data_IF_266441495273
#
_entry.id   IF_266441495273
#
_cell.length_a   1.000
_cell.length_b   1.000
_cell.length_c   1.000
_cell.angle_alpha   90.00
_cell.angle_beta   90.00
_cell.angle_gamma   90.00
#
_symmetry.space_group_name_H-M   'P 1'
#
loop_
_entity.id
_entity.type
_entity.pdbx_description
1 polymer ?
#
# COMPACT_ATOMS: atom_id res chain seq x y z
N UNK A 1 9.70 -9.73 -19.11
CA UNK A 1 10.08 -9.68 -20.30
C UNK A 1 10.13 -8.29 -21.38
N UNK A 2 8.90 -7.23 -21.36
CA UNK A 2 8.84 -6.50 -22.21
C UNK A 2 9.67 -5.19 -22.30
N UNK A 3 9.96 -4.94 -20.65
CA UNK A 3 10.82 -3.67 -20.46
C UNK A 3 12.32 -4.08 -20.95
N UNK A 4 12.73 -5.47 -20.57
CA UNK A 4 13.88 -6.22 -20.94
C UNK A 4 14.19 -6.03 -22.54
N UNK A 5 13.58 -6.13 -23.25
CA UNK A 5 12.95 -6.16 -24.97
C UNK A 5 13.44 -4.76 -24.98
N UNK A 6 12.70 -3.70 -24.58
CA UNK A 6 12.60 -2.85 -25.44
C UNK A 6 14.16 -1.71 -24.44
N UNK A 7 14.76 -2.46 -23.73
CA UNK A 7 16.32 -1.68 -23.51
C UNK A 7 16.10 -0.07 -22.77
N UNK A 8 14.93 0.27 -22.60
CA UNK A 8 14.96 1.88 -22.05
C UNK A 8 14.52 1.99 -20.64
N UNK A 9 14.91 1.01 -20.01
CA UNK A 9 14.32 0.94 -18.56
C UNK A 9 13.19 0.63 -18.24
N UNK A 10 12.64 1.47 -16.92
CA UNK A 10 11.59 1.18 -16.83
C UNK A 10 10.63 1.25 -14.76
N UNK A 11 9.51 1.19 -15.20
CA UNK A 11 9.37 1.58 -13.80
C UNK A 11 7.94 0.48 -13.30
N UNK A 12 8.10 0.02 -12.20
CA UNK A 12 7.22 -0.83 -11.65
C UNK A 12 6.97 -0.46 -10.15
N UNK A 13 5.44 0.04 -9.86
CA UNK A 13 5.01 0.40 -8.45
C UNK A 13 4.03 -0.57 -7.86
N UNK A 14 4.50 -1.17 -7.07
CA UNK A 14 3.36 -2.29 -6.12
C UNK A 14 2.39 -1.52 -5.39
N UNK A 15 1.32 -1.93 -4.96
CA UNK A 15 0.41 -1.39 -4.30
C UNK A 15 0.07 -2.60 -3.22
N UNK A 16 1.20 -2.29 -2.45
CA UNK A 16 0.84 -3.60 -1.40
C UNK A 16 -0.47 -2.96 0.08
N UNK A 17 0.08 -3.11 1.19
CA UNK A 17 -0.83 -2.39 2.60
C UNK A 17 -0.22 -2.78 3.39
N UNK A 18 -0.65 -2.10 4.44
CA UNK A 18 0.13 -2.01 5.91
C UNK A 18 -0.16 -3.20 6.98
N UNK A 19 -1.00 -4.11 6.22
CA UNK A 19 -1.40 -5.16 6.69
C UNK A 19 0.05 -6.30 6.27
N UNK A 20 1.02 -6.17 5.67
CA UNK A 20 2.01 -6.77 5.16
C UNK A 20 3.17 -6.36 6.31
N UNK A 21 2.85 -5.40 7.76
CA UNK A 21 3.78 -4.97 8.61
C UNK A 21 3.31 -5.07 9.58
N UNK A 22 1.69 -5.37 9.42
CA UNK A 22 1.16 -4.92 10.82
C UNK A 22 0.53 -6.29 11.13
N UNK A 23 0.97 -7.28 12.16
CA UNK A 23 -0.04 -8.25 12.50
C UNK A 23 -1.24 -7.94 12.97
N UNK A 24 -2.12 -8.68 13.06
CA UNK A 24 -4.14 -8.50 13.12
C UNK A 24 -4.26 -10.25 13.62
N UNK A 25 -5.64 -10.09 13.99
CA UNK A 25 -6.17 -10.90 13.68
C UNK A 25 -7.65 -11.43 12.87
N UNK A 26 -7.97 -12.81 11.65
CA UNK A 26 -8.43 -12.62 10.99
C UNK A 26 -7.51 -12.44 9.90
N UNK A 27 -6.51 -12.28 9.54
CA UNK A 27 -5.66 -11.68 8.51
C UNK A 27 -4.08 -12.57 8.11
N UNK A 28 -4.91 -13.60 8.35
CA UNK A 28 -3.44 -14.05 8.22
C UNK A 28 -3.30 -14.33 6.13
N UNK A 29 -3.87 -15.08 5.53
CA UNK A 29 -4.14 -15.02 3.90
C UNK A 29 -3.57 -13.94 3.54
N UNK A 30 -4.53 -12.58 3.78
CA UNK A 30 -3.80 -11.11 3.11
C UNK A 30 -2.55 -10.20 3.62
N UNK A 31 -2.33 -10.28 5.11
CA UNK A 31 -1.21 -9.98 5.58
C UNK A 31 0.04 -10.69 4.81
N UNK A 32 -0.36 -12.14 4.78
CA UNK A 32 1.36 -13.17 4.09
C UNK A 32 1.12 -12.54 2.76
N UNK A 33 0.22 -12.70 2.36
CA UNK A 33 -0.02 -12.39 0.50
C UNK A 33 0.66 -10.76 0.55
N UNK A 34 0.46 -9.85 1.19
CA UNK A 34 1.31 -8.60 1.17
C UNK A 34 2.45 -8.12 1.93
N UNK A 35 2.72 -9.22 2.59
CA UNK A 35 4.63 -9.21 2.85
C UNK A 35 5.11 -9.61 2.42
N UNK A 36 4.56 -10.74 1.44
CA UNK A 36 5.18 -11.44 0.11
C UNK A 36 5.81 -10.53 -0.95
N UNK A 37 4.55 -9.62 -1.60
CA UNK A 37 4.66 -8.79 -2.31
C UNK A 37 5.39 -8.10 -2.52
N UNK A 38 5.82 -7.36 -0.90
CA UNK A 38 6.75 -6.28 -0.55
C UNK A 38 7.94 -7.04 -0.39
N UNK A 39 8.38 -8.31 0.20
CA UNK A 39 9.84 -8.59 -0.34
C UNK A 39 9.87 -9.16 -1.73
N UNK A 40 8.74 -10.00 -2.56
CA UNK A 40 9.47 -9.39 -3.88
C UNK A 40 9.75 -8.02 -5.26
N UNK A 41 9.11 -7.08 -4.42
CA UNK A 41 9.25 -6.52 -4.76
C UNK A 41 10.85 -5.78 -4.82
N UNK A 42 11.27 -5.93 -3.29
CA UNK A 42 12.93 -5.98 -3.27
C UNK A 42 13.74 -6.73 -4.00
N UNK A 43 13.40 -8.45 -4.37
CA UNK A 43 13.76 -8.83 -4.88
C UNK A 43 14.48 -8.81 -6.53
N UNK A 44 12.71 -8.27 -6.68
CA UNK A 44 13.25 -7.69 -8.13
C UNK A 44 13.60 -6.33 -8.67
N UNK A 45 13.42 -5.44 -7.67
CA UNK A 45 14.89 -4.29 -7.45
C UNK A 45 15.86 -4.79 -7.94
N UNK A 46 16.43 -5.70 -6.94
CA UNK A 46 18.11 -6.34 -7.52
C UNK A 46 18.23 -6.78 -8.41
N UNK A 47 17.18 -7.78 -9.10
CA UNK A 47 17.33 -8.63 -10.14
C UNK A 47 17.14 -7.45 -11.18
N UNK A 48 16.52 -6.44 -11.60
CA UNK A 48 16.02 -5.67 -12.61
C UNK A 48 17.13 -4.52 -12.62
N UNK A 49 17.98 -4.56 -11.57
CA UNK A 49 18.82 -3.08 -11.75
C UNK A 49 19.89 -2.72 -12.61
N UNK A 50 20.19 -3.94 -13.43
CA UNK A 50 20.87 -3.77 -14.59
C UNK A 50 20.06 -3.41 -16.03
N UNK A 51 19.22 -4.21 -15.90
CA UNK A 51 17.95 -3.43 -16.87
C UNK A 51 17.56 -1.85 -16.93
N UNK A 52 18.16 -1.05 -15.77
CA UNK A 52 17.45 0.00 -15.38
C UNK A 52 16.49 0.16 -15.09
N UNK A 53 15.21 -1.02 -14.44
CA UNK A 53 14.11 -0.81 -14.24
C UNK A 53 14.03 -1.10 -12.69
N UNK A 54 13.43 0.19 -12.20
CA UNK A 54 13.24 0.17 -10.51
C UNK A 54 11.82 -0.33 -10.67
N UNK A 55 11.45 -0.82 -9.23
CA UNK A 55 10.66 -1.41 -8.40
C UNK A 55 10.42 -1.15 -7.19
N UNK A 56 9.05 -0.99 -6.58
CA UNK A 56 9.49 0.44 -5.47
C UNK A 56 7.58 -0.57 -4.79
N UNK A 57 7.00 0.05 -4.04
CA UNK A 57 6.12 -0.38 -3.16
C UNK A 57 5.50 0.93 -2.36
N UNK A 58 4.37 1.11 -2.73
CA UNK A 58 3.22 2.36 -1.92
C UNK A 58 2.74 0.99 -1.19
N UNK A 59 2.12 1.84 0.02
CA UNK A 59 1.91 0.54 1.26
C UNK A 59 0.53 1.68 2.20
N UNK A 60 -0.20 1.84 1.48
CA UNK A 60 -1.65 2.39 2.23
C UNK A 60 -1.96 1.60 3.38
N UNK A 61 -3.30 2.05 4.29
CA UNK A 61 -4.14 1.86 4.99
C UNK A 61 -5.30 1.82 4.34
N UNK A 62 -5.93 2.36 5.11
CA UNK A 62 -7.90 1.63 5.02
C UNK A 62 -7.95 2.81 3.91
N UNK A 63 -8.08 2.76 2.67
CA UNK A 63 -8.46 3.85 1.41
C UNK A 63 -9.87 3.55 1.21
N UNK A 64 -11.37 4.30 2.14
CA UNK A 64 -12.92 3.60 2.40
C UNK A 64 -13.43 4.49 1.34
N UNK A 65 -12.90 5.26 1.02
CA UNK A 65 -13.91 6.25 0.69
C UNK A 65 -13.44 6.22 -1.10
N UNK A 66 -14.29 5.97 -1.95
CA UNK A 66 -13.79 5.79 -3.64
C UNK A 66 -13.36 4.23 -4.17
N UNK A 67 -13.40 3.28 -2.67
CA UNK A 67 -13.44 2.18 -3.24
C UNK A 67 -14.12 1.20 -3.05
N UNK A 68 -14.48 0.30 -3.85
CA UNK A 68 -15.30 -0.71 -4.17
C UNK A 68 -15.11 -1.63 -3.31
N UNK A 69 -14.31 -2.52 -2.64
CA UNK A 69 -14.14 -3.26 -1.44
C UNK A 69 -14.53 -2.82 -0.14
N UNK A 70 -15.12 -1.52 0.06
CA UNK A 70 -15.42 -1.01 0.96
C UNK A 70 -17.23 -0.81 0.90
N UNK A 71 -17.96 -1.85 0.35
CA UNK A 71 -19.30 -1.86 -0.34
C UNK A 71 -19.79 -2.97 0.27
N UNK A 72 -20.82 -3.35 0.22
CA UNK A 72 -21.64 -4.53 0.65
C UNK A 72 -21.10 -5.38 1.34
N UNK A 73 -20.75 -6.38 1.60
CA UNK A 73 -20.88 -7.28 3.26
C UNK A 73 -19.47 -6.99 3.66
N UNK A 74 -18.10 -6.62 3.05
CA UNK A 74 -16.91 -6.45 3.36
C UNK A 74 -17.36 -5.31 4.53
N UNK A 75 -17.99 -4.55 3.80
CA UNK A 75 -17.78 -2.92 4.62
C UNK A 75 -18.41 -3.39 5.84
N UNK A 76 -20.18 -4.06 5.82
CA UNK A 76 -20.75 -4.53 7.00
C UNK A 76 -20.08 -5.56 8.29
N UNK A 77 -19.34 -6.42 7.55
CA UNK A 77 -18.71 -7.32 8.28
C UNK A 77 -17.40 -6.28 9.35
N UNK A 78 -16.68 -5.24 8.73
CA UNK A 78 -16.43 -4.70 9.36
C UNK A 78 -16.68 -3.67 10.77
N UNK A 79 -17.38 -3.00 10.06
CA UNK A 79 -18.50 -2.30 10.75
C UNK A 79 -19.06 -2.71 12.09
N UNK A 80 -19.91 -3.87 11.89
CA UNK A 80 -20.17 -5.02 12.94
C UNK A 80 -19.38 -4.90 13.34
N UNK A 81 -17.96 -5.55 13.30
CA UNK A 81 -16.48 -6.58 14.17
C UNK A 81 -16.23 -5.29 15.06
N UNK A 82 -15.90 -4.01 14.36
CA UNK A 82 -15.61 -2.50 15.47
C UNK A 82 -16.78 -1.84 16.30
N UNK A 83 -18.25 -2.55 16.10
CA UNK A 83 -19.46 -2.31 16.73
C UNK A 83 -20.15 -0.30 16.29
N UNK A 84 -19.65 -0.43 14.98
CA UNK A 84 -20.05 1.08 14.20
C UNK A 84 -20.94 0.97 13.31
N UNK A 85 -21.00 2.14 12.47
CA UNK A 85 -22.23 1.99 11.70
C UNK A 85 -20.75 2.27 10.36
N UNK A 86 -21.22 1.59 9.24
CA UNK A 86 -20.72 1.94 7.75
C UNK A 86 -20.04 3.38 7.14
N UNK A 87 -21.05 4.26 7.81
CA UNK A 87 -20.68 5.70 7.47
C UNK A 87 -19.72 6.10 8.57
N UNK A 88 -19.58 5.25 9.81
CA UNK A 88 -18.23 5.61 10.70
C UNK A 88 -16.84 5.37 10.16
N UNK A 89 -17.23 4.24 9.66
CA UNK A 89 -15.93 3.37 8.94
C UNK A 89 -14.25 4.61 8.84
N UNK A 90 -15.01 5.30 7.71
CA UNK A 90 -14.03 6.52 6.97
C UNK A 90 -12.97 7.29 8.66
N UNK A 91 -14.00 7.63 9.21
CA UNK A 91 -13.74 8.36 10.88
C UNK A 91 -12.65 7.55 11.58
N UNK A 92 -13.13 6.14 11.90
CA UNK A 92 -12.98 5.68 12.18
C UNK A 92 -11.25 4.95 11.94
N UNK A 93 -11.17 4.67 10.72
CA UNK A 93 -9.90 4.20 10.33
C UNK A 93 -8.88 5.47 10.26
N UNK A 94 -9.47 6.69 10.38
CA UNK A 94 -8.91 8.35 10.53
C UNK A 94 -7.84 8.16 11.88
N UNK A 95 -8.79 7.81 12.87
CA UNK A 95 -8.84 8.00 14.41
C UNK A 95 -7.21 6.47 14.17
N UNK A 96 -6.74 5.83 13.90
CA UNK A 96 -5.90 5.02 13.82
C UNK A 96 -4.80 5.74 13.79
N UNK A 97 -4.66 6.36 12.93
CA UNK A 97 -3.36 7.42 12.53
C UNK A 97 -3.27 8.44 12.81
N UNK A 98 -1.40 8.84 13.21
CA UNK A 98 -1.16 10.25 14.14
C UNK A 98 -2.17 11.32 13.77
N UNK A 99 -1.87 11.44 12.14
CA UNK A 99 -2.59 12.48 11.42
C UNK A 99 -3.77 13.22 11.84
N UNK A 100 -4.74 12.13 11.88
CA UNK A 100 -6.14 11.58 11.94
C UNK A 100 -6.83 12.46 10.62
N UNK A 101 -5.97 11.67 9.08
CA UNK A 101 -6.44 11.90 8.57
C UNK A 101 -7.52 10.85 7.53
N UNK A 102 -7.88 10.80 7.04
CA UNK A 102 -8.59 9.90 5.82
C UNK A 102 -7.99 10.32 4.86
N UNK A 103 -7.32 8.78 4.37
CA UNK A 103 -6.69 8.60 3.41
C UNK A 103 -7.26 8.24 2.10
N UNK A 104 -7.04 9.03 1.22
CA UNK A 104 -8.06 8.88 -0.25
C UNK A 104 -7.38 8.14 -1.97
N UNK A 105 -8.02 8.24 -2.42
CA UNK A 105 -7.26 7.40 -3.49
C UNK A 105 -6.34 8.32 -4.40
N UNK A 106 -6.48 9.23 -4.25
CA UNK A 106 -5.69 10.49 -4.28
C UNK A 106 -3.99 10.48 -4.09
N UNK A 107 -3.99 10.42 -2.55
CA UNK A 107 -2.45 10.25 -1.53
C UNK A 107 -1.70 8.75 -1.92
N UNK A 108 -2.92 8.00 -2.64
CA UNK A 108 -2.02 6.67 -3.31
C UNK A 108 -1.92 7.22 -4.24
N UNK A 109 -2.16 7.42 -5.04
CA UNK A 109 -2.16 7.86 -6.31
C UNK A 109 -0.50 9.08 -6.75
N UNK A 110 -0.67 9.73 -5.80
CA UNK A 110 0.98 10.85 -5.30
C UNK A 110 1.68 9.79 -5.31
N UNK A 111 1.16 8.89 -3.84
CA UNK A 111 2.75 7.85 -3.22
C UNK A 111 3.40 7.03 -4.89
N UNK A 112 2.32 6.92 -5.80
CA UNK A 112 2.95 6.54 -7.16
C UNK A 112 3.74 7.11 -7.96
N UNK A 113 3.16 8.16 -8.08
CA UNK A 113 3.49 9.39 -9.07
C UNK A 113 4.68 9.83 -8.34
N UNK A 114 5.48 9.62 -7.23
CA UNK A 114 6.58 10.16 -6.51
C UNK A 114 7.40 9.29 -6.79
N UNK A 115 7.08 7.83 -7.08
CA UNK A 115 8.14 6.96 -7.94
C UNK A 115 8.14 6.70 -8.69
N UNK A 116 7.33 7.55 -9.69
CA UNK A 116 7.45 7.17 -11.20
C UNK A 116 7.85 8.42 -11.57
N UNK A 117 7.86 9.55 -11.39
CA UNK A 117 8.10 10.75 -11.47
C UNK A 117 9.07 11.81 -10.99
N UNK A 118 9.28 11.77 -9.52
CA UNK A 118 10.42 12.48 -9.19
C UNK A 118 11.27 11.80 -7.95
N UNK A 119 11.17 10.46 -7.90
CA UNK A 119 12.45 9.78 -7.00
C UNK A 119 13.15 8.74 -8.13
N UNK A 120 13.48 9.42 -9.07
CA UNK A 120 14.83 8.86 -9.66
C UNK A 120 15.47 7.98 -9.79
N UNK A 121 16.40 8.06 -8.35
CA UNK A 121 17.55 7.08 -8.08
C UNK A 121 16.79 6.06 -6.64
N UNK A 122 15.84 6.19 -6.83
CA UNK A 122 14.30 4.88 -5.82
C UNK A 122 14.26 3.70 -6.34
N UNK A 123 15.04 2.60 -5.67
CA UNK A 123 14.06 1.14 -6.04
C UNK A 123 14.54 0.20 -4.97
N UNK A 124 13.87 -0.41 -4.75
CA UNK A 124 13.41 -1.41 -3.33
C UNK A 124 12.74 -0.39 -2.63
N UNK A 125 12.37 0.67 -2.28
CA UNK A 125 11.53 1.14 -1.10
C UNK A 125 10.55 1.07 -1.22
N UNK A 126 9.48 1.28 0.16
CA UNK A 126 8.69 1.26 0.39
C UNK A 126 8.18 2.38 0.82
N UNK A 127 7.06 3.12 0.48
CA UNK A 127 6.49 4.65 0.88
C UNK A 127 5.19 4.47 1.70
N UNK A 128 4.71 4.66 2.71
CA UNK A 128 3.67 4.36 3.71
C UNK A 128 3.08 5.69 3.46
N UNK A 129 1.70 5.26 3.15
CA UNK A 129 0.47 6.66 2.55
C UNK A 129 -0.61 6.21 3.39
N UNK A 130 -0.45 6.07 4.79
CA UNK A 130 -1.41 5.73 5.74
C UNK A 130 -1.72 6.93 6.85
N UNK A 131 -1.41 8.05 6.83
CA UNK A 131 -1.41 8.84 7.55
C UNK A 131 -0.62 8.70 9.20
N UNK A 132 0.38 7.93 9.46
CA UNK A 132 1.15 7.47 9.90
C UNK A 132 0.31 6.60 10.88
N UNK A 133 0.53 5.41 10.57
CA UNK A 133 0.16 4.35 11.57
C UNK A 133 1.33 3.80 12.28
N UNK A 134 1.71 4.02 13.70
CA UNK A 134 2.89 3.92 14.35
C UNK A 134 3.54 2.55 14.53
N UNK A 135 2.27 1.38 14.20
CA UNK A 135 3.19 -0.12 14.39
C UNK A 135 3.28 -0.28 12.44
N UNK A 136 3.09 0.10 12.14
CA UNK A 136 3.44 0.56 10.32
C UNK A 136 5.07 0.78 9.73
N UNK A 137 5.79 1.64 10.94
CA UNK A 137 6.38 2.17 10.90
C UNK A 137 7.61 1.56 10.11
N UNK A 138 8.54 1.45 8.80
CA UNK A 138 9.21 0.69 8.35
C UNK A 138 10.17 0.49 9.18
N UNK A 139 11.47 -0.02 9.99
CA UNK A 139 12.36 0.59 10.98
C UNK A 139 13.80 -0.51 10.15
#
# INVERSE_FOLDING_TARGET
KIMRKQNLGGNIVNIASKNGLVSGPNNVGYGTAKASQMHMSRLLAAELANDQIRVNTVNPDGVIIGSKIWKGDWAEGRAKAYGISIKELPEFYAKRNILNKIILPEDIANGVYAFLAILDKSTGNIINVDGGVPNAFVR
#
